data_IF_984563501085
#
_entry.id   IF_984563501085
#
_cell.length_a   1.000
_cell.length_b   1.000
_cell.length_c   1.000
_cell.angle_alpha   90.00
_cell.angle_beta   90.00
_cell.angle_gamma   90.00
#
_symmetry.space_group_name_H-M   'P 1'
#
loop_
_entity.id
_entity.type
_entity.pdbx_description
1 polymer ?
#
# COMPACT_ATOMS: atom_id res chain seq x y z
N UNK A 1 13.64 10.38 -4.12
CA UNK A 1 12.39 10.22 -4.38
C UNK A 1 12.24 9.18 -2.39
N UNK A 2 10.91 9.48 -2.06
CA UNK A 2 10.62 9.22 -0.64
C UNK A 2 10.26 7.79 -0.03
N UNK A 3 10.38 7.01 0.50
CA UNK A 3 10.32 5.60 1.25
C UNK A 3 8.99 5.24 0.58
N UNK A 4 7.66 5.96 1.21
CA UNK A 4 6.50 5.59 0.99
C UNK A 4 6.27 5.64 -1.07
N UNK A 5 7.22 6.18 -1.79
CA UNK A 5 6.76 6.07 -2.71
C UNK A 5 7.22 4.84 -3.57
N UNK A 6 8.78 3.98 -2.85
CA UNK A 6 9.08 2.99 -3.31
C UNK A 6 7.97 1.60 -2.85
N UNK A 7 7.90 1.91 -1.79
CA UNK A 7 6.84 0.65 -1.31
C UNK A 7 5.38 0.96 -2.49
N UNK A 8 5.19 1.83 -2.73
CA UNK A 8 3.92 2.21 -3.53
C UNK A 8 3.78 1.78 -4.99
N UNK A 9 4.85 1.79 -5.42
CA UNK A 9 5.80 1.02 -6.67
C UNK A 9 5.57 -0.60 -6.90
N UNK A 10 6.28 -0.94 -5.46
CA UNK A 10 6.30 -2.30 -5.25
C UNK A 10 4.90 -3.38 -5.07
N UNK A 11 3.77 -2.24 -4.56
CA UNK A 11 2.70 -2.23 -5.27
C UNK A 11 1.83 -2.58 -5.96
N UNK A 12 1.89 -1.91 -6.58
CA UNK A 12 1.69 -1.66 -8.42
C UNK A 12 2.55 -2.68 -8.80
N UNK A 13 3.71 -3.41 -8.49
CA UNK A 13 4.25 -4.44 -8.82
C UNK A 13 3.34 -6.05 -8.55
N UNK A 14 3.01 -6.23 -6.98
CA UNK A 14 2.41 -7.22 -6.25
C UNK A 14 0.52 -7.31 -7.17
N UNK A 15 0.46 -5.94 -7.76
CA UNK A 15 -1.07 -6.30 -8.13
C UNK A 15 -1.19 -7.61 -9.53
N UNK A 16 -0.53 -7.44 -10.40
CA UNK A 16 -0.41 -8.38 -11.30
C UNK A 16 -0.08 -9.66 -10.93
N UNK A 17 0.97 -10.13 -10.16
CA UNK A 17 0.88 -11.08 -9.71
C UNK A 17 -0.36 -11.89 -9.08
N UNK A 18 -0.47 -10.94 -8.51
CA UNK A 18 -2.09 -11.22 -7.06
C UNK A 18 -2.88 -11.65 -8.28
N UNK A 19 -3.32 -11.05 -9.26
CA UNK A 19 -4.22 -11.39 -10.16
C UNK A 19 -4.30 -12.79 -11.28
N UNK A 20 -2.79 -12.77 -11.02
CA UNK A 20 -2.39 -13.77 -11.83
C UNK A 20 -2.48 -15.15 -11.22
N UNK A 21 -1.92 -15.51 -10.03
CA UNK A 21 -2.14 -16.22 -9.25
C UNK A 21 -3.81 -16.51 -8.87
N UNK A 22 -4.41 -15.77 -8.54
CA UNK A 22 -5.90 -15.68 -8.37
C UNK A 22 -6.73 -16.09 -9.22
N UNK A 23 -6.16 -16.10 -10.74
CA UNK A 23 -6.81 -16.15 -12.06
C UNK A 23 -6.55 -17.86 -11.66
N UNK A 24 -5.73 -18.35 -11.94
CA UNK A 24 -4.72 -19.89 -12.07
C UNK A 24 -5.77 -20.37 -10.65
N UNK A 25 -6.05 -19.80 -9.98
CA UNK A 25 -7.11 -20.63 -8.88
C UNK A 25 -5.75 -21.04 -7.32
N UNK A 26 -4.64 -20.42 -7.78
CA UNK A 26 -3.76 -20.64 -6.31
C UNK A 26 -3.91 -19.85 -5.57
N UNK A 27 -5.00 -20.17 -4.47
CA UNK A 27 -5.27 -19.22 -3.49
C UNK A 27 -4.40 -18.97 -2.31
N UNK A 28 -3.61 -20.25 -2.12
CA UNK A 28 -2.09 -19.85 -0.92
C UNK A 28 -1.78 -18.90 -1.25
N UNK A 29 -1.32 -18.69 -2.09
CA UNK A 29 -0.26 -17.72 -2.96
C UNK A 29 -0.84 -16.50 -3.07
N UNK A 30 -1.85 -16.63 -3.88
CA UNK A 30 -2.54 -15.05 -3.78
C UNK A 30 -3.10 -14.50 -2.47
N UNK A 31 -3.54 -14.92 -1.47
CA UNK A 31 -3.70 -14.46 0.02
C UNK A 31 -2.43 -14.12 0.65
N UNK A 32 -1.12 -15.13 0.63
CA UNK A 32 -0.24 -14.58 0.73
C UNK A 32 0.72 -13.34 0.59
N UNK A 33 0.69 -13.25 -1.13
CA UNK A 33 0.83 -11.94 -1.77
C UNK A 33 -0.22 -10.67 -1.23
N UNK A 34 -1.40 -11.23 -1.16
CA UNK A 34 -2.63 -9.95 -0.73
C UNK A 34 -2.12 -9.35 0.71
N UNK A 35 -1.57 -10.57 1.81
CA UNK A 35 -1.21 -9.97 3.01
C UNK A 35 -0.09 -9.24 2.74
N UNK A 36 0.79 -9.11 2.20
CA UNK A 36 2.04 -8.86 2.32
C UNK A 36 2.02 -7.35 1.44
N UNK A 37 0.98 -7.03 0.69
CA UNK A 37 0.61 -6.05 -0.12
C UNK A 37 -0.06 -5.13 0.64
N UNK A 38 -1.28 -5.50 1.47
CA UNK A 38 -1.79 -4.48 2.61
C UNK A 38 -0.62 -4.83 3.55
N UNK A 39 -0.10 -5.20 4.51
CA UNK A 39 1.24 -4.92 5.00
C UNK A 39 2.22 -3.84 4.78
N UNK A 40 2.36 -3.65 3.29
CA UNK A 40 3.00 -2.70 2.79
C UNK A 40 2.47 -1.55 2.69
N UNK A 41 1.19 -1.36 2.88
CA UNK A 41 0.34 -0.32 2.57
C UNK A 41 0.22 0.34 4.04
N UNK A 42 0.52 -0.41 5.40
CA UNK A 42 0.32 -0.27 6.33
C UNK A 42 1.40 0.46 6.69
N UNK A 43 2.77 0.05 6.59
CA UNK A 43 3.47 0.46 6.69
C UNK A 43 4.11 1.59 6.38
N UNK A 44 4.03 1.83 4.26
CA UNK A 44 4.06 3.43 4.49
C UNK A 44 2.94 4.13 4.89
N UNK A 45 1.49 3.86 5.07
CA UNK A 45 1.15 5.03 6.03
C UNK A 45 1.58 5.01 7.39
N UNK A 46 2.29 4.21 7.82
CA UNK A 46 2.66 4.15 9.31
C UNK A 46 4.13 5.31 9.14
N UNK A 47 4.93 5.26 8.14
CA UNK A 47 6.37 5.89 7.85
C UNK A 47 6.00 7.09 7.78
N UNK A 48 4.80 6.94 6.85
CA UNK A 48 4.54 8.33 6.29
C UNK A 48 4.17 9.73 7.57
N UNK A 49 3.42 9.25 8.59
CA UNK A 49 2.77 9.39 9.50
C UNK A 49 4.09 9.79 10.68
N UNK A 50 4.84 9.07 10.78
CA UNK A 50 5.67 9.08 11.87
C UNK A 50 6.79 9.94 11.43
N UNK A 51 7.62 10.28 10.46
CA UNK A 51 8.47 11.20 9.94
C UNK A 51 7.78 12.39 9.51
N UNK A 52 6.87 12.94 9.89
CA UNK A 52 6.16 14.33 9.58
C UNK A 52 6.31 14.63 7.92
N UNK A 53 6.31 13.80 7.59
CA UNK A 53 5.64 13.69 5.78
C UNK A 53 4.53 13.99 5.46
N UNK A 54 3.91 14.72 6.58
CA UNK A 54 2.39 15.35 5.75
C UNK A 54 3.14 16.70 4.96
N UNK A 55 2.81 15.57 3.75
CA UNK A 55 2.58 16.55 2.78
C UNK A 55 1.65 17.86 2.85
N UNK A 56 1.52 18.73 1.98
CA UNK A 56 0.13 19.91 2.25
C UNK A 56 -0.82 19.10 1.90
N UNK A 57 -1.11 18.17 1.37
CA UNK A 57 -1.74 17.07 0.55
C UNK A 57 -2.79 16.56 1.68
N UNK A 58 -1.27 15.92 2.58
CA UNK A 58 -2.17 15.12 3.49
C UNK A 58 -3.72 15.88 4.61
N UNK A 59 -2.64 16.99 5.03
CA UNK A 59 -3.28 18.14 5.48
C UNK A 59 -4.54 18.43 5.06
N UNK A 60 -5.04 18.36 3.79
CA UNK A 60 -6.17 18.76 3.22
C UNK A 60 -6.86 17.60 3.08
N UNK A 61 -6.59 16.02 3.76
CA UNK A 61 -7.59 15.61 2.98
C UNK A 61 -8.12 14.96 4.74
N UNK A 62 -7.33 14.93 5.41
CA UNK A 62 -7.44 14.26 6.81
C UNK A 62 -8.94 15.00 7.49
N UNK A 63 -9.15 16.50 6.95
CA UNK A 63 -10.48 17.29 7.58
C UNK A 63 -11.76 16.30 6.09
N UNK A 64 -11.34 16.01 5.50
CA UNK A 64 -12.31 15.59 4.31
C UNK A 64 -13.19 13.93 5.16
N UNK A 65 -11.60 13.17 5.70
CA UNK A 65 -11.89 11.88 6.36
C UNK A 65 -12.92 12.14 7.49
N UNK A 66 -12.17 12.74 8.25
CA UNK A 66 -12.85 13.49 9.61
C UNK A 66 -14.17 13.82 9.56
N UNK A 67 -15.15 14.47 8.49
CA UNK A 67 -16.26 14.58 8.41
C UNK A 67 -17.63 14.13 7.45
#
# INVERSE_FOLDING_TARGET
>A
MNIPNILTAIRFVFVPFFAYYLYNEQYTVAVVLFLLAGITDVLDGVIARKFNMITSFGKLADPLADK
#
